data_IF_658653527821
#
_entry.id   IF_658653527821
#
_cell.length_a   1.000
_cell.length_b   1.000
_cell.length_c   1.000
_cell.angle_alpha   90.00
_cell.angle_beta   90.00
_cell.angle_gamma   90.00
#
_symmetry.space_group_name_H-M   'P 1'
#
loop_
_entity.id
_entity.type
_entity.pdbx_description
1 polymer ?
#
# COMPACT_ATOMS: atom_id res chain seq x y z
N UNK A 1 17.52 6.79 -2.91
CA UNK A 1 16.00 6.05 -2.64
C UNK A 1 15.40 6.98 -1.88
N UNK A 2 14.21 7.90 -2.34
CA UNK A 2 13.30 8.29 -1.77
C UNK A 2 12.29 7.57 -0.70
N UNK A 3 12.87 7.47 0.30
CA UNK A 3 11.91 7.29 1.51
C UNK A 3 11.01 8.41 1.85
N UNK A 4 10.14 8.16 1.91
CA UNK A 4 9.03 8.94 2.45
C UNK A 4 7.83 9.82 1.54
N UNK A 5 8.01 9.54 -0.12
CA UNK A 5 7.34 9.89 -0.98
C UNK A 5 5.59 9.98 -0.61
N UNK A 6 5.16 8.75 -0.05
CA UNK A 6 3.77 8.56 0.45
C UNK A 6 3.31 9.07 2.00
N UNK A 7 4.63 9.16 2.97
CA UNK A 7 4.79 9.33 4.03
C UNK A 7 3.61 10.63 4.55
N UNK A 8 3.62 11.76 3.62
CA UNK A 8 3.03 12.95 3.96
C UNK A 8 1.45 12.53 2.97
N UNK A 9 1.15 11.50 1.83
CA UNK A 9 -0.41 11.34 1.84
C UNK A 9 -0.77 10.79 2.75
N UNK A 10 -0.34 9.55 3.31
CA UNK A 10 -0.78 8.60 4.54
C UNK A 10 -1.10 9.66 6.04
N UNK A 11 -0.15 10.50 6.40
CA UNK A 11 -0.35 11.44 7.72
C UNK A 11 -1.57 12.65 7.22
N UNK A 12 -1.53 13.00 6.28
CA UNK A 12 -2.70 14.20 5.80
C UNK A 12 -4.01 12.93 5.62
N UNK A 13 -3.92 12.43 5.27
CA UNK A 13 -5.32 11.21 5.64
C UNK A 13 -6.02 10.63 7.48
N UNK A 14 -5.37 10.87 7.89
CA UNK A 14 -5.35 10.40 9.81
C UNK A 14 -4.59 8.66 9.75
N UNK A 15 -4.09 8.16 8.38
CA UNK A 15 -3.44 6.99 8.29
C UNK A 15 -1.99 6.96 9.00
N UNK A 16 -1.58 6.49 10.04
CA UNK A 16 -0.27 6.06 10.32
C UNK A 16 0.63 5.63 9.54
N UNK A 17 1.42 5.72 8.82
CA UNK A 17 2.31 5.22 8.04
C UNK A 17 3.79 4.40 8.59
N UNK A 18 2.50 3.04 8.41
CA UNK A 18 3.54 2.31 8.82
C UNK A 18 4.66 1.42 7.64
N UNK A 19 5.63 0.78 7.85
CA UNK A 19 6.39 -0.16 6.42
C UNK A 19 5.60 -0.62 5.62
N UNK A 20 4.61 -1.27 6.23
CA UNK A 20 3.75 -2.51 5.12
C UNK A 20 2.60 -1.28 4.47
N UNK A 21 2.42 -0.20 5.22
CA UNK A 21 1.41 0.64 4.51
C UNK A 21 2.41 1.53 3.56
N UNK A 22 3.64 1.35 3.54
CA UNK A 22 4.29 2.37 2.68
C UNK A 22 4.54 1.81 1.66
N UNK A 23 4.81 0.46 1.69
CA UNK A 23 5.30 -0.57 0.59
C UNK A 23 4.32 -0.89 0.08
N UNK A 24 2.96 -1.26 0.43
CA UNK A 24 1.47 -1.12 -0.17
C UNK A 24 1.33 0.02 -1.24
N UNK A 25 1.54 1.23 -0.40
CA UNK A 25 0.77 2.38 -1.27
C UNK A 25 2.01 2.61 -2.44
N UNK A 26 3.70 2.43 -2.30
CA UNK A 26 4.11 2.31 -3.32
C UNK A 26 3.92 1.36 -4.74
N UNK A 27 3.87 0.42 -4.20
CA UNK A 27 3.47 -0.91 -4.93
C UNK A 27 2.32 -0.26 -5.73
N UNK A 28 1.40 0.27 -5.43
CA UNK A 28 0.37 0.04 -6.04
C UNK A 28 -0.09 1.74 -6.96
N UNK A 29 0.74 2.85 -6.34
CA UNK A 29 1.27 4.01 -7.12
C UNK A 29 2.08 3.95 -8.19
N UNK A 30 2.89 2.49 -8.37
CA UNK A 30 3.86 2.01 -9.91
C UNK A 30 3.25 1.74 -11.06
N UNK A 31 1.72 1.42 -10.62
CA UNK A 31 1.01 0.92 -11.36
C UNK A 31 -0.06 1.80 -12.22
N UNK A 32 0.32 1.29 -13.44
CA UNK A 32 -0.78 2.60 -14.67
C UNK A 32 -1.60 1.43 -14.97
N UNK A 33 -2.50 0.08 -14.40
CA UNK A 33 -3.52 -1.16 -14.88
C UNK A 33 -3.63 -1.41 -13.38
N UNK A 34 -5.50 -1.96 -13.74
CA UNK A 34 -5.75 -2.24 -12.49
C UNK A 34 -5.27 -3.85 -12.44
N UNK A 35 -4.65 -3.74 -11.17
CA UNK A 35 -4.23 -5.50 -10.55
C UNK A 35 -5.04 -6.37 -9.84
N UNK A 36 -5.01 -7.47 -9.89
CA UNK A 36 -5.31 -8.54 -8.57
C UNK A 36 -4.69 -7.90 -7.33
N UNK A 37 -5.67 -8.39 -6.33
CA UNK A 37 -4.93 -8.77 -5.17
C UNK A 37 -4.29 -9.98 -4.65
N UNK A 38 -4.34 -11.05 -6.01
CA UNK A 38 -3.04 -12.08 -5.62
C UNK A 38 -2.04 -11.62 -6.52
N UNK A 39 -1.96 -10.65 -7.96
CA UNK A 39 -0.71 -10.34 -8.08
C UNK A 39 -0.15 -9.15 -7.68
N UNK A 40 -0.47 -8.56 -6.45
CA UNK A 40 -0.04 -7.85 -5.45
C UNK A 40 0.97 -8.56 -4.51
N UNK A 41 -0.50 -9.36 -3.72
CA UNK A 41 0.63 -10.56 -2.94
C UNK A 41 1.87 -11.12 -3.20
N UNK A 42 1.24 -11.67 -4.99
CA UNK A 42 2.66 -12.05 -5.82
C UNK A 42 3.61 -11.05 -5.65
N UNK A 43 4.10 -10.37 -6.21
CA UNK A 43 4.60 -9.25 -6.15
C UNK A 43 5.27 -8.99 -4.86
N UNK A 44 4.45 -8.64 -3.84
CA UNK A 44 5.22 -8.31 -2.24
C UNK A 44 6.11 -9.27 -1.80
N UNK A 45 5.41 -10.32 -1.88
CA UNK A 45 5.99 -11.58 -1.45
C UNK A 45 6.07 -12.28 0.16
N UNK A 46 6.04 -11.33 1.37
CA UNK A 46 6.35 -11.33 2.40
C UNK A 46 5.18 -11.05 3.20
N UNK A 47 4.40 -10.57 2.32
CA UNK A 47 3.16 -9.82 3.05
C UNK A 47 1.91 -10.81 2.78
N UNK A 48 0.93 -11.21 3.59
CA UNK A 48 -0.24 -12.10 3.60
C UNK A 48 -1.34 -11.84 2.90
N UNK A 49 -1.95 -12.04 1.86
CA UNK A 49 -3.15 -11.40 1.63
C UNK A 49 -4.21 -10.80 2.61
N UNK A 50 -4.00 -11.34 3.93
CA UNK A 50 -5.62 -10.67 4.90
C UNK A 50 -4.87 -9.30 5.27
N UNK A 51 -3.24 -9.00 5.10
CA UNK A 51 -2.72 -7.56 5.73
C UNK A 51 -2.75 -6.75 4.83
N UNK A 52 -2.80 -7.24 3.06
CA UNK A 52 -2.37 -6.34 1.88
C UNK A 52 -4.43 -6.05 2.02
N UNK A 53 -5.27 -6.70 1.70
CA UNK A 53 -6.94 -6.68 1.83
C UNK A 53 -6.96 -5.53 2.90
N UNK A 54 -6.68 -5.89 4.64
CA UNK A 54 -6.68 -4.60 5.28
C UNK A 54 -6.41 -3.41 4.75
N UNK A 55 -5.19 -3.78 4.85
CA UNK A 55 -4.50 -2.44 3.94
C UNK A 55 -4.92 -1.48 2.91
N UNK A 56 -5.48 -2.05 2.01
CA UNK A 56 -6.21 -1.33 0.92
C UNK A 56 -7.68 -1.03 1.16
N UNK A 57 -8.37 -1.61 1.93
CA UNK A 57 -9.27 -1.08 2.45
C UNK A 57 -9.40 0.04 3.03
N UNK A 58 -8.42 0.22 4.11
CA UNK A 58 -8.34 1.44 5.00
C UNK A 58 -7.82 2.42 4.15
N UNK A 59 -7.21 2.56 2.62
CA UNK A 59 -7.09 3.58 1.93
C UNK A 59 -8.25 4.11 1.01
N UNK A 60 -9.25 2.86 1.03
CA UNK A 60 -10.60 3.22 0.41
C UNK A 60 -11.21 4.22 1.34
N UNK A 61 -11.43 4.72 2.57
CA UNK A 61 -11.87 5.01 3.71
C UNK A 61 -10.87 6.70 3.57
N UNK A 62 -10.13 6.95 2.76
CA UNK A 62 -9.66 8.66 2.81
C UNK A 62 -10.67 9.37 2.32
#
# INVERSE_FOLDING_TARGET
>A
MEKNKYLNRLEKSGIKPTAIRLLVLDAISNKEEIISLLDLEAELGTIDKSTLFRTLTLFQNI
#
